data_IF_190790447373
#
_entry.id   IF_190790447373
#
_cell.length_a   1.000
_cell.length_b   1.000
_cell.length_c   1.000
_cell.angle_alpha   90.00
_cell.angle_beta   90.00
_cell.angle_gamma   90.00
#
_symmetry.space_group_name_H-M   'P 1'
#
loop_
_entity.id
_entity.type
_entity.pdbx_description
1 polymer ?
#
# COMPACT_ATOMS: atom_id res chain seq x y z
N UNK A 1 7.36 21.32 4.42
CA UNK A 1 7.18 21.22 5.90
C UNK A 1 6.67 19.81 5.80
N UNK A 2 6.26 19.14 5.04
CA UNK A 2 5.08 18.05 5.78
C UNK A 2 6.50 16.86 5.91
N UNK A 3 7.70 16.56 5.37
CA UNK A 3 8.89 15.86 5.63
C UNK A 3 9.55 16.25 6.82
N UNK A 4 9.65 17.85 7.46
CA UNK A 4 10.14 18.21 8.66
C UNK A 4 8.88 17.65 9.87
N UNK A 5 7.45 18.09 9.59
CA UNK A 5 6.62 17.53 10.65
C UNK A 5 6.59 16.17 10.83
N UNK A 6 6.85 15.23 9.55
CA UNK A 6 6.34 14.01 9.84
C UNK A 6 7.92 12.96 10.62
N UNK A 7 9.44 13.88 10.40
CA UNK A 7 10.61 12.95 10.53
C UNK A 7 10.95 14.16 11.85
N UNK A 8 10.85 14.68 12.56
CA UNK A 8 11.58 16.08 13.52
C UNK A 8 10.75 16.72 14.70
N UNK A 9 9.47 16.42 14.19
CA UNK A 9 8.22 17.38 15.29
C UNK A 9 7.26 15.59 15.46
N UNK A 10 7.26 16.46 17.12
CA UNK A 10 6.25 15.18 17.87
C UNK A 10 4.67 15.60 17.51
N UNK A 11 4.57 14.16 17.25
CA UNK A 11 3.01 14.00 16.68
C UNK A 11 2.12 14.38 18.13
N UNK A 12 0.97 15.19 17.92
CA UNK A 12 0.04 16.26 18.35
C UNK A 12 -1.31 14.52 18.82
N UNK A 13 -1.46 14.11 19.99
CA UNK A 13 -2.79 12.93 20.07
C UNK A 13 -2.63 12.27 18.69
N UNK A 14 -1.45 11.35 18.11
CA UNK A 14 -1.36 10.67 17.32
C UNK A 14 -1.13 11.24 15.95
N UNK A 15 -1.59 12.83 16.02
CA UNK A 15 -1.68 13.27 14.39
C UNK A 15 -0.60 14.33 14.01
N UNK A 16 -0.30 14.21 12.85
CA UNK A 16 0.72 15.05 12.26
C UNK A 16 0.35 16.32 12.21
N UNK A 17 1.53 17.72 12.89
CA UNK A 17 0.87 18.73 13.20
C UNK A 17 0.39 19.48 11.97
N UNK A 18 1.33 18.62 10.67
CA UNK A 18 1.36 19.36 9.34
C UNK A 18 0.02 19.14 9.09
N UNK A 19 -0.45 18.08 8.83
CA UNK A 19 -2.07 17.31 7.98
C UNK A 19 -2.97 17.16 9.04
N UNK A 20 -2.88 17.16 10.27
CA UNK A 20 -3.56 16.55 11.37
C UNK A 20 -4.01 15.05 11.64
N UNK A 21 -3.37 14.17 10.31
CA UNK A 21 -3.49 12.71 9.86
C UNK A 21 -3.27 12.13 11.12
N UNK A 22 -3.92 10.97 11.40
CA UNK A 22 -3.31 9.52 12.21
C UNK A 22 -2.12 8.81 11.08
N UNK A 23 -2.57 8.84 9.91
CA UNK A 23 -1.76 8.21 8.62
C UNK A 23 -0.45 8.83 9.22
N UNK A 24 0.32 7.58 8.63
CA UNK A 24 2.29 7.74 8.54
C UNK A 24 2.38 8.03 6.78
N UNK A 25 3.13 9.46 6.31
CA UNK A 25 3.17 9.74 5.24
C UNK A 25 4.87 9.31 5.23
N UNK A 26 4.79 8.23 4.14
CA UNK A 26 6.39 7.64 3.76
C UNK A 26 6.58 9.01 2.36
N UNK A 27 8.25 8.94 2.43
CA UNK A 27 8.91 9.53 1.40
C UNK A 27 9.29 8.60 0.33
N UNK A 28 9.22 8.78 -0.67
CA UNK A 28 10.11 7.57 -1.76
C UNK A 28 8.71 6.54 -2.52
N UNK A 29 9.14 5.72 -3.37
CA UNK A 29 8.36 5.01 -3.56
C UNK A 29 7.85 3.79 -3.23
N UNK A 30 6.40 3.17 -2.96
CA UNK A 30 5.90 2.26 -2.05
C UNK A 30 6.42 1.14 -2.24
N UNK A 31 7.05 0.02 -1.75
CA UNK A 31 7.66 -1.03 -2.44
C UNK A 31 5.84 -1.83 -1.85
N UNK A 32 5.46 -2.20 -2.93
CA UNK A 32 4.18 -2.54 -2.90
C UNK A 32 4.47 -4.75 -2.71
N UNK A 33 5.80 -5.07 -3.53
CA UNK A 33 5.94 -6.57 -3.32
C UNK A 33 5.80 -6.84 -1.11
N UNK A 34 6.69 -5.98 -0.98
CA UNK A 34 7.22 -6.35 0.56
C UNK A 34 5.52 -6.03 1.17
N UNK A 35 4.90 -4.74 0.73
CA UNK A 35 3.53 -4.71 1.67
C UNK A 35 2.45 -5.79 1.18
N UNK A 36 2.16 -6.15 0.28
CA UNK A 36 1.51 -7.33 0.00
C UNK A 36 1.67 -8.93 0.08
N UNK A 37 3.07 -8.94 0.76
CA UNK A 37 3.60 -10.22 1.91
C UNK A 37 3.12 -9.97 3.24
N UNK A 38 3.53 -8.89 3.62
CA UNK A 38 2.53 -8.51 4.87
C UNK A 38 1.39 -8.61 5.18
N UNK A 39 0.75 -8.13 4.14
CA UNK A 39 -1.11 -8.42 4.08
C UNK A 39 -1.24 -9.53 3.99
N UNK A 40 -0.54 -10.33 2.85
CA UNK A 40 -0.76 -11.89 3.05
C UNK A 40 -0.85 -12.48 4.38
N UNK A 41 0.52 -12.47 4.90
CA UNK A 41 0.94 -12.68 6.57
C UNK A 41 -0.33 -12.37 7.38
N UNK A 42 -0.55 -10.66 7.40
CA UNK A 42 -1.62 -10.70 8.72
C UNK A 42 -3.12 -11.23 8.32
N UNK A 43 -3.15 -11.15 7.16
CA UNK A 43 -4.63 -11.56 6.68
C UNK A 43 -4.53 -12.91 6.21
N UNK A 44 -4.17 -14.19 6.75
CA UNK A 44 -4.09 -15.49 6.58
C UNK A 44 -5.28 -16.43 6.73
N UNK A 45 -6.25 -15.42 7.34
CA UNK A 45 -7.35 -16.35 7.62
C UNK A 45 -8.60 -16.19 5.76
N UNK A 46 -8.38 -15.16 5.30
CA UNK A 46 -8.96 -14.87 4.00
C UNK A 46 -8.65 -15.74 2.43
N UNK A 47 -9.49 -16.44 1.79
CA UNK A 47 -8.41 -17.09 0.58
C UNK A 47 -8.56 -16.06 -0.87
N UNK A 48 -8.47 -14.65 -0.68
CA UNK A 48 -8.68 -13.78 -1.75
C UNK A 48 -8.85 -12.40 -1.19
N UNK A 49 -7.81 -11.24 -1.71
CA UNK A 49 -8.01 -10.33 -1.48
C UNK A 49 -7.77 -9.48 -3.05
N UNK A 50 -8.90 -8.49 -3.26
CA UNK A 50 -8.91 -7.40 -4.37
C UNK A 50 -7.95 -6.33 -4.03
N UNK A 51 -7.36 -6.06 -5.10
CA UNK A 51 -6.56 -4.48 -5.30
C UNK A 51 -7.01 -4.29 -6.57
N UNK A 52 -6.92 -2.73 -6.21
CA UNK A 52 -7.48 -1.72 -7.20
C UNK A 52 -7.06 -0.69 -7.15
N UNK A 53 -6.53 -0.39 -8.48
CA UNK A 53 -5.67 0.51 -8.71
C UNK A 53 -6.47 1.86 -9.86
N UNK A 54 -6.00 3.04 -9.68
CA UNK A 54 -6.48 3.93 -10.61
C UNK A 54 -5.39 5.14 -10.26
N UNK A 55 -4.83 5.27 -11.86
CA UNK A 55 -3.62 6.43 -11.85
C UNK A 55 -2.17 5.98 -12.79
N UNK A 56 -1.77 6.33 -13.14
CA UNK A 56 -0.15 6.36 -14.57
C UNK A 56 -0.37 4.73 -14.98
N UNK A 57 0.05 4.92 -15.78
CA UNK A 57 0.40 3.50 -16.17
C UNK A 57 1.38 2.39 -15.68
N UNK A 58 2.96 3.19 -15.36
CA UNK A 58 3.83 2.64 -14.83
C UNK A 58 3.09 2.27 -12.96
N UNK A 59 2.29 3.01 -12.31
CA UNK A 59 1.75 2.63 -11.19
C UNK A 59 1.16 1.72 -11.15
N UNK A 60 0.02 1.63 -12.06
CA UNK A 60 -0.69 0.37 -11.97
C UNK A 60 -0.31 -0.82 -12.58
N UNK A 61 0.65 -1.18 -13.39
CA UNK A 61 1.89 -1.62 -13.40
C UNK A 61 2.47 -2.42 -12.79
N UNK A 62 2.90 -1.38 -11.86
CA UNK A 62 3.97 -1.89 -10.46
C UNK A 62 2.94 -3.30 -9.50
N UNK A 63 1.69 -2.10 -9.29
CA UNK A 63 0.93 -2.63 -8.38
C UNK A 63 0.31 -4.46 -8.97
N UNK A 64 0.10 -4.37 -10.69
CA UNK A 64 -0.29 -6.02 -10.66
C UNK A 64 0.86 -6.78 -10.71
N UNK A 65 1.82 -6.52 -11.13
CA UNK A 65 3.63 -6.85 -11.18
C UNK A 65 3.83 -7.67 -9.50
N UNK A 66 3.49 -6.78 -8.68
CA UNK A 66 3.27 -7.01 -7.04
C UNK A 66 2.72 -7.82 -7.18
N UNK A 67 1.45 -8.12 -7.01
CA UNK A 67 0.41 -8.74 -7.29
C UNK A 67 0.76 -10.35 -7.78
N UNK A 68 1.10 -10.46 -8.51
CA UNK A 68 1.63 -11.34 -9.56
C UNK A 68 3.17 -12.05 -9.11
N UNK A 69 3.69 -11.36 -8.28
CA UNK A 69 5.40 -12.03 -7.78
C UNK A 69 4.27 -12.55 -6.26
N UNK A 70 3.69 -12.10 -5.48
CA UNK A 70 3.53 -12.66 -4.20
C UNK A 70 2.85 -14.05 -4.27
N UNK A 71 1.53 -13.72 -5.56
CA UNK A 71 0.96 -15.26 -6.12
C UNK A 71 1.65 -16.10 -6.45
N UNK A 72 3.00 -15.79 -6.88
CA UNK A 72 3.25 -17.08 -7.52
C UNK A 72 4.02 -18.14 -6.09
N UNK A 73 4.17 -17.85 -4.78
CA UNK A 73 4.16 -18.54 -4.12
C UNK A 73 3.38 -19.45 -3.52
N UNK A 74 2.43 -19.60 -3.71
CA UNK A 74 1.15 -20.31 -4.07
C UNK A 74 0.65 -20.33 -2.21
N UNK A 75 0.79 -19.21 -1.63
CA UNK A 75 -0.18 -19.29 -0.12
C UNK A 75 -0.90 -18.29 -0.29
N UNK A 76 -1.93 -18.73 0.70
CA UNK A 76 -3.40 -18.03 0.45
C UNK A 76 -2.85 -16.72 1.83
N UNK A 77 -4.02 -15.37 1.66
CA UNK A 77 -4.82 -15.31 0.26
C UNK A 77 -4.08 -15.06 -1.27
N UNK A 78 -4.90 -14.97 -2.27
CA UNK A 78 -4.35 -14.47 -3.64
C UNK A 78 -4.49 -13.27 -3.60
N UNK A 79 -3.83 -12.61 -4.31
CA UNK A 79 -4.02 -11.12 -4.71
C UNK A 79 -5.14 -11.23 -6.18
N UNK A 80 -5.92 -10.92 -6.14
CA UNK A 80 -6.98 -10.16 -7.61
C UNK A 80 -6.93 -8.86 -8.15
N UNK A 81 -5.86 -8.40 -8.86
CA UNK A 81 -5.92 -7.19 -9.46
C UNK A 81 -6.79 -6.74 -10.32
N UNK A 82 -7.38 -5.34 -10.11
CA UNK A 82 -8.78 -4.49 -10.76
C UNK A 82 -7.62 -3.37 -11.32
N UNK A 83 -7.98 -2.81 -12.61
CA UNK A 83 -7.37 -1.35 -13.64
C UNK A 83 -9.28 -0.96 -13.46
N UNK A 84 -9.09 -0.07 -12.14
CA UNK A 84 -10.35 1.10 -12.41
C UNK A 84 -9.56 2.08 -12.62
N UNK A 85 -10.72 3.27 -13.50
CA UNK A 85 -10.82 4.42 -14.17
C UNK A 85 -11.99 4.76 -13.48
N UNK A 86 -11.72 5.62 -12.70
CA UNK A 86 -13.10 6.27 -11.95
C UNK A 86 -12.84 7.79 -12.67
N UNK A 87 -13.38 7.95 -13.96
CA UNK A 87 -13.70 9.06 -14.14
C UNK A 87 -14.93 9.59 -14.03
#
# INVERSE_FOLDING_TARGET
MLYICENHFQRLSKKSIFTGLKAINHFGRPDMTSFLKFVQKKHSYVSKIGVFSCGPRPLTKSVMSACDEVNKGRRLPYFIHHFENFG
#
